data_IF_989994185371
#
_entry.id   IF_989994185371
#
_cell.length_a   1.000
_cell.length_b   1.000
_cell.length_c   1.000
_cell.angle_alpha   90.00
_cell.angle_beta   90.00
_cell.angle_gamma   90.00
#
_symmetry.space_group_name_H-M   'P 1'
#
loop_
_entity.id
_entity.type
_entity.pdbx_description
1 polymer ?
#
# COMPACT_ATOMS: atom_id res chain seq x y z
N UNK A 1 -64.56 -14.48 -15.65
CA UNK A 1 -65.32 -15.00 -14.61
C UNK A 1 -64.83 -14.60 -13.35
N UNK A 2 -65.40 -14.05 -12.30
CA UNK A 2 -65.52 -13.81 -11.09
C UNK A 2 -64.18 -13.70 -9.96
N UNK A 3 -64.10 -12.21 -9.43
CA UNK A 3 -64.76 -11.36 -8.59
C UNK A 3 -65.23 -11.81 -7.72
N UNK A 4 -64.75 -11.30 -6.06
CA UNK A 4 -65.38 -11.59 -4.60
C UNK A 4 -64.35 -13.09 -4.40
N UNK A 5 -64.23 -12.70 -3.02
CA UNK A 5 -64.49 -11.87 -1.70
C UNK A 5 -63.51 -11.63 -0.78
N UNK A 6 -62.86 -10.39 -0.47
CA UNK A 6 -63.40 -9.85 0.56
C UNK A 6 -63.45 -10.00 2.31
N UNK A 7 -62.06 -9.89 3.07
CA UNK A 7 -62.03 -9.10 4.08
C UNK A 7 -62.85 -9.93 5.30
N UNK A 8 -61.83 -9.99 6.50
CA UNK A 8 -61.96 -9.44 7.91
C UNK A 8 -61.59 -9.77 8.94
N UNK A 9 -60.35 -9.32 9.98
CA UNK A 9 -60.41 -8.91 11.13
C UNK A 9 -58.95 -8.76 12.10
N UNK A 10 -59.05 -7.43 11.82
CA UNK A 10 -59.19 -6.80 12.99
C UNK A 10 -57.93 -6.87 14.17
N UNK A 11 -56.95 -6.20 14.40
CA UNK A 11 -56.46 -6.59 15.99
C UNK A 11 -55.27 -6.95 16.57
N UNK A 12 -54.25 -5.97 16.57
CA UNK A 12 -53.25 -6.48 17.60
C UNK A 12 -52.85 -5.02 18.45
N UNK A 13 -53.00 -4.58 19.23
CA UNK A 13 -52.35 -3.35 19.92
C UNK A 13 -51.06 -2.60 19.24
N UNK A 14 -51.19 -1.20 19.30
CA UNK A 14 -50.06 -1.07 20.07
C UNK A 14 -50.28 -0.63 21.29
N UNK A 15 -48.87 -0.98 21.90
CA UNK A 15 -48.21 -0.46 23.17
C UNK A 15 -46.42 -0.37 23.03
N UNK A 16 -46.32 0.57 23.36
CA UNK A 16 -44.51 1.06 23.35
C UNK A 16 -43.52 1.13 23.84
N UNK A 17 -42.27 0.75 23.23
CA UNK A 17 -41.41 1.51 24.56
C UNK A 17 -40.10 1.89 24.34
N UNK A 18 -40.20 3.75 24.53
CA UNK A 18 -39.32 3.91 24.66
C UNK A 18 -37.98 3.99 24.57
N UNK A 19 -37.24 4.15 23.40
CA UNK A 19 -36.00 3.41 23.91
C UNK A 19 -34.81 4.49 24.63
N UNK A 20 -33.84 4.48 25.12
CA UNK A 20 -32.98 5.62 25.95
C UNK A 20 -32.64 6.14 24.39
N UNK A 21 -32.37 7.54 24.63
CA UNK A 21 -31.46 8.39 23.59
C UNK A 21 -29.94 8.11 23.86
N UNK A 22 -29.39 7.39 22.80
CA UNK A 22 -28.32 6.93 22.22
C UNK A 22 -26.88 8.25 23.31
N UNK A 23 -26.47 7.40 24.34
CA UNK A 23 -24.89 8.02 24.68
C UNK A 23 -24.17 7.98 23.07
N UNK A 24 -23.42 8.79 23.29
CA UNK A 24 -23.26 9.58 21.69
C UNK A 24 -21.60 8.99 21.82
N UNK A 25 -21.51 7.72 20.93
CA UNK A 25 -20.18 6.71 20.28
C UNK A 25 -19.30 7.69 19.76
N UNK A 26 -18.27 8.19 20.42
CA UNK A 26 -17.02 8.54 19.75
C UNK A 26 -16.67 7.63 18.99
N UNK A 27 -16.09 7.61 17.32
CA UNK A 27 -15.64 6.85 16.53
C UNK A 27 -15.04 5.97 16.91
N UNK A 28 -15.46 4.73 16.91
CA UNK A 28 -14.02 3.35 16.49
C UNK A 28 -13.25 3.23 15.69
N UNK A 29 -13.32 4.38 14.65
CA UNK A 29 -12.10 4.29 13.95
C UNK A 29 -10.91 5.38 14.34
N UNK A 30 -10.94 6.03 15.24
CA UNK A 30 -9.95 6.87 15.61
C UNK A 30 -8.87 6.48 16.24
N UNK A 31 -9.45 5.57 17.61
CA UNK A 31 -8.55 4.65 18.05
C UNK A 31 -7.20 3.51 17.43
N UNK A 32 -7.64 2.92 16.53
CA UNK A 32 -6.78 1.73 15.46
C UNK A 32 -5.77 2.45 14.84
N UNK A 33 -5.92 3.99 14.36
CA UNK A 33 -5.42 4.40 13.62
C UNK A 33 -4.09 5.58 14.48
N UNK A 34 -4.75 6.14 15.65
CA UNK A 34 -4.06 6.39 16.60
C UNK A 34 -2.58 5.62 17.29
N UNK A 35 -3.55 4.35 17.76
CA UNK A 35 -2.38 3.09 18.03
C UNK A 35 -1.37 2.89 16.68
N UNK A 36 -2.03 2.69 15.64
CA UNK A 36 -0.92 2.22 14.23
C UNK A 36 0.29 3.48 14.19
N UNK A 37 -0.26 4.82 14.82
CA UNK A 37 0.92 6.18 14.47
C UNK A 37 1.81 5.92 15.78
N UNK A 38 1.21 5.70 16.87
CA UNK A 38 2.35 5.71 17.63
C UNK A 38 3.04 4.13 17.85
N UNK A 39 2.59 3.28 17.22
CA UNK A 39 3.62 2.35 17.04
C UNK A 39 4.86 2.56 15.76
N UNK A 40 4.77 3.01 14.61
CA UNK A 40 5.62 3.33 14.14
C UNK A 40 6.22 4.70 14.08
N UNK A 41 5.61 5.41 15.08
CA UNK A 41 6.49 6.62 15.55
C UNK A 41 7.72 6.00 16.84
N UNK A 42 7.03 4.90 17.45
CA UNK A 42 8.20 4.23 17.76
C UNK A 42 9.52 3.38 17.52
N UNK A 43 8.87 2.91 16.28
CA UNK A 43 10.01 2.26 15.52
C UNK A 43 10.55 3.36 14.65
N UNK A 44 9.96 4.02 14.03
CA UNK A 44 11.02 5.41 13.77
C UNK A 44 11.85 6.19 14.97
N UNK A 45 11.92 6.38 16.02
CA UNK A 45 12.94 6.65 16.90
C UNK A 45 13.79 5.49 17.11
N UNK A 46 13.62 4.36 17.25
CA UNK A 46 14.51 3.25 17.23
C UNK A 46 15.82 3.29 15.91
N UNK A 47 14.93 3.56 15.01
CA UNK A 47 15.80 3.45 13.64
C UNK A 47 16.58 4.68 13.99
N UNK A 48 16.21 6.13 13.80
CA UNK A 48 17.27 7.06 14.11
C UNK A 48 18.17 7.12 15.16
N UNK A 49 18.16 6.08 16.39
CA UNK A 49 19.04 5.72 17.04
C UNK A 49 20.26 4.70 16.63
N UNK A 50 20.04 3.88 15.88
CA UNK A 50 20.46 2.65 15.23
C UNK A 50 21.51 3.64 13.74
N UNK A 51 20.28 4.72 13.17
CA UNK A 51 21.06 5.44 12.03
C UNK A 51 22.67 6.38 12.64
N UNK A 52 22.22 7.25 13.83
CA UNK A 52 22.99 7.50 14.64
C UNK A 52 24.50 6.99 14.89
N UNK A 53 24.21 5.49 15.63
CA UNK A 53 25.28 4.85 15.97
C UNK A 53 26.18 4.51 14.44
N UNK A 54 25.14 3.80 13.35
CA UNK A 54 26.20 4.29 12.23
C UNK A 54 26.74 5.77 11.59
N UNK A 55 26.82 6.64 12.01
CA UNK A 55 26.98 7.39 11.45
C UNK A 55 26.37 8.31 10.04
N UNK A 56 25.03 7.80 10.25
CA UNK A 56 23.79 7.58 8.99
C UNK A 56 24.61 7.30 7.64
N UNK A 57 25.49 6.27 7.84
CA UNK A 57 26.61 5.67 6.47
C UNK A 57 25.60 4.41 6.39
N UNK A 58 24.50 4.13 5.65
CA UNK A 58 24.10 2.77 5.36
C UNK A 58 25.20 2.26 4.26
N UNK A 59 24.81 0.60 4.14
CA UNK A 59 25.79 -0.61 3.86
C UNK A 59 25.57 -0.34 2.06
N UNK A 60 26.21 -0.95 1.76
CA UNK A 60 25.95 -0.97 0.26
C UNK A 60 24.29 -0.88 -0.35
N UNK A 61 24.10 -0.43 -1.40
CA UNK A 61 22.31 -0.80 -1.80
C UNK A 61 22.43 -2.42 -2.36
N UNK A 62 21.42 -2.84 -2.54
CA UNK A 62 21.03 -3.58 -3.11
C UNK A 62 19.39 -4.02 -2.93
N UNK A 63 18.83 -4.16 -3.85
CA UNK A 63 17.38 -4.06 -4.46
C UNK A 63 17.01 -5.92 -4.83
N UNK A 64 15.95 -6.09 -4.97
CA UNK A 64 15.30 -7.61 -5.36
C UNK A 64 14.25 -6.85 -6.51
N UNK A 65 14.35 -5.69 -7.28
CA UNK A 65 13.55 -4.91 -8.19
C UNK A 65 12.12 -4.58 -7.24
N UNK A 66 10.83 -5.13 -7.90
CA UNK A 66 10.32 -4.88 -6.58
C UNK A 66 9.75 -5.80 -6.09
N UNK A 67 10.23 -5.59 -4.56
CA UNK A 67 10.27 -6.14 -3.57
C UNK A 67 8.82 -7.68 -3.30
N UNK A 68 8.99 -8.59 -1.91
CA UNK A 68 8.35 -10.06 -2.09
C UNK A 68 8.23 -10.70 -3.35
N UNK A 69 9.04 -10.87 -3.90
CA UNK A 69 9.37 -11.65 -5.04
C UNK A 69 8.83 -11.47 -6.63
N UNK A 70 7.89 -10.12 -6.65
CA UNK A 70 7.21 -9.84 -7.33
C UNK A 70 8.20 -9.55 -8.77
N UNK A 71 8.97 -9.35 -9.38
CA UNK A 71 10.23 -9.07 -9.98
C UNK A 71 10.30 -10.42 -10.50
N UNK A 72 10.73 -11.46 -9.51
CA UNK A 72 11.14 -12.51 -9.92
C UNK A 72 9.51 -13.81 -10.96
N UNK A 73 8.61 -13.62 -9.99
CA UNK A 73 7.14 -14.34 -9.96
C UNK A 73 7.01 -13.49 -11.58
N UNK A 74 6.98 -12.18 -11.84
CA UNK A 74 6.65 -11.78 -13.15
C UNK A 74 7.70 -12.18 -14.15
N UNK A 75 8.71 -12.36 -13.74
CA UNK A 75 9.94 -13.13 -15.16
C UNK A 75 9.56 -14.48 -15.26
N UNK A 76 9.19 -15.35 -13.92
CA UNK A 76 8.97 -16.62 -14.40
C UNK A 76 7.69 -16.62 -15.58
N UNK A 77 6.31 -15.77 -14.72
CA UNK A 77 5.11 -15.77 -15.89
C UNK A 77 5.74 -15.20 -17.64
N UNK A 78 6.69 -14.42 -17.58
CA UNK A 78 7.38 -13.81 -19.14
C UNK A 78 8.20 -15.13 -19.36
N UNK A 79 8.92 -15.86 -18.78
CA UNK A 79 9.21 -16.88 -19.43
C UNK A 79 8.43 -17.91 -19.60
N UNK A 80 7.80 -18.11 -19.17
CA UNK A 80 6.47 -19.41 -19.66
C UNK A 80 5.72 -18.99 -20.45
N UNK A 81 5.24 -17.89 -21.10
CA UNK A 81 4.25 -17.22 -21.83
C UNK A 81 4.57 -15.84 -22.61
N UNK A 82 5.70 -16.83 -23.56
CA UNK A 82 5.98 -15.10 -24.58
C UNK A 82 4.59 -14.31 -25.01
N UNK A 83 3.63 -14.54 -25.16
CA UNK A 83 2.23 -13.98 -25.58
C UNK A 83 2.72 -12.12 -24.35
N UNK A 84 2.74 -13.10 -22.71
CA UNK A 84 2.52 -12.01 -21.89
C UNK A 84 3.86 -11.19 -22.14
N UNK A 85 5.28 -11.65 -21.88
CA UNK A 85 6.37 -10.72 -21.97
C UNK A 85 6.06 -9.71 -23.72
N UNK A 86 5.52 -10.09 -24.72
CA UNK A 86 5.27 -9.08 -25.54
C UNK A 86 4.91 -7.92 -25.15
N UNK A 87 3.65 -8.40 -24.22
CA UNK A 87 2.24 -7.38 -23.96
C UNK A 87 2.77 -6.07 -23.04
N UNK A 88 3.75 -7.48 -22.10
CA UNK A 88 4.03 -6.57 -20.94
C UNK A 88 5.54 -6.37 -20.34
N UNK A 89 6.01 -6.73 -21.22
CA UNK A 89 7.76 -6.63 -21.02
C UNK A 89 8.01 -7.83 -19.85
N UNK A 90 9.53 -8.30 -20.50
CA UNK A 90 10.25 -9.45 -19.69
C UNK A 90 9.95 -9.03 -17.78
N UNK A 91 9.96 -7.73 -17.93
CA UNK A 91 9.96 -7.47 -16.26
C UNK A 91 8.91 -6.58 -16.02
N UNK A 92 8.31 -6.13 -14.65
CA UNK A 92 7.26 -5.33 -14.19
C UNK A 92 7.45 -4.16 -15.38
N UNK A 93 6.63 -3.43 -15.78
CA UNK A 93 7.04 -2.03 -16.75
C UNK A 93 7.47 -0.80 -15.83
N UNK A 94 6.85 -1.06 -14.51
CA UNK A 94 7.12 -0.16 -13.47
C UNK A 94 8.39 -0.65 -11.99
N UNK A 95 8.91 -1.33 -12.69
CA UNK A 95 10.20 -1.92 -11.51
C UNK A 95 11.41 -0.97 -11.58
N UNK A 96 10.87 -0.10 -12.05
CA UNK A 96 12.27 1.24 -12.10
C UNK A 96 11.67 2.18 -10.82
N UNK A 97 10.47 2.32 -10.96
CA UNK A 97 9.59 3.18 -9.76
C UNK A 97 10.04 2.28 -8.51
N UNK A 98 10.11 0.75 -8.63
CA UNK A 98 10.27 -0.11 -7.26
C UNK A 98 11.85 -0.24 -6.89
N UNK A 99 12.47 0.34 -7.82
CA UNK A 99 14.17 0.49 -7.53
C UNK A 99 14.33 1.72 -6.67
N UNK A 100 13.38 2.91 -7.47
CA UNK A 100 13.70 3.97 -7.02
C UNK A 100 13.40 4.28 -5.59
N UNK A 101 11.77 4.01 -5.38
CA UNK A 101 11.76 3.24 -4.42
C UNK A 101 12.60 2.72 -2.69
N UNK A 102 12.87 1.73 -3.34
CA UNK A 102 14.46 0.83 -2.72
C UNK A 102 15.42 1.92 -2.58
N UNK A 103 15.74 2.58 -3.44
CA UNK A 103 16.66 3.69 -2.58
C UNK A 103 16.51 4.37 -1.77
N UNK A 104 15.01 5.05 -1.79
CA UNK A 104 14.76 5.92 -0.83
C UNK A 104 15.26 5.26 0.80
N UNK A 105 13.94 4.20 0.73
CA UNK A 105 13.90 2.96 1.60
C UNK A 105 15.78 3.12 1.91
N UNK A 106 16.19 1.91 1.17
CA UNK A 106 17.32 1.76 1.70
C UNK A 106 18.41 2.90 2.92
N UNK A 107 17.75 4.16 2.00
CA UNK A 107 18.84 5.30 3.06
C UNK A 107 18.03 5.93 4.13
N UNK A 108 16.82 5.20 4.55
CA UNK A 108 15.89 5.68 5.12
C UNK A 108 15.43 7.22 4.93
N UNK A 109 15.50 7.77 3.70
CA UNK A 109 14.95 9.01 3.23
C UNK A 109 16.33 10.29 3.51
N UNK A 110 17.16 9.49 4.04
CA UNK A 110 18.17 10.55 4.36
C UNK A 110 17.85 11.14 5.81
N UNK A 111 16.94 11.12 6.53
CA UNK A 111 16.15 11.21 7.36
C UNK A 111 17.38 11.51 8.86
N UNK A 112 17.37 12.69 9.28
CA UNK A 112 18.31 12.97 10.75
C UNK A 112 17.50 13.55 12.29
N UNK A 113 15.77 12.89 11.69
CA UNK A 113 15.09 13.10 13.21
C UNK A 113 13.67 11.85 12.92
N UNK A 114 13.49 12.19 13.93
CA UNK A 114 12.07 11.12 13.59
C UNK A 114 11.30 11.37 12.76
N UNK A 115 10.50 13.19 12.99
CA UNK A 115 9.79 13.73 12.06
C UNK A 115 9.80 13.25 10.10
N UNK A 116 11.45 13.83 10.31
CA UNK A 116 11.45 13.59 9.13
C UNK A 116 11.76 12.30 8.52
N UNK A 117 12.29 11.35 9.28
CA UNK A 117 12.18 9.75 9.26
C UNK A 117 10.69 9.58 8.59
N UNK A 118 9.31 9.84 9.17
CA UNK A 118 8.32 9.57 8.61
C UNK A 118 7.83 9.92 7.50
N UNK A 119 8.09 11.44 7.53
CA UNK A 119 7.69 12.15 6.60
C UNK A 119 8.31 11.66 5.23
N UNK A 120 9.81 11.59 4.95
CA UNK A 120 10.35 10.86 3.93
C UNK A 120 9.52 9.31 3.32
N UNK A 121 9.26 8.60 4.72
CA UNK A 121 8.68 7.51 4.02
C UNK A 121 7.29 7.84 3.87
N UNK A 122 6.17 8.42 3.99
CA UNK A 122 5.30 8.84 3.29
C UNK A 122 5.36 9.38 1.79
N UNK A 123 6.06 10.35 2.08
CA UNK A 123 6.51 10.59 0.38
C UNK A 123 6.93 10.20 -0.56
N UNK A 124 8.34 8.70 0.01
CA UNK A 124 8.52 7.46 -0.33
C UNK A 124 7.09 7.35 -0.79
N UNK A 125 6.31 6.50 -0.52
CA UNK A 125 5.36 5.60 -0.55
C UNK A 125 4.16 6.06 -1.86
N UNK A 126 4.06 8.04 -1.33
CA UNK A 126 3.24 8.33 -2.65
C UNK A 126 4.44 8.54 -3.99
N UNK A 127 5.91 8.54 -4.10
CA UNK A 127 6.31 9.06 -5.08
C UNK A 127 5.99 7.53 -5.74
N UNK A 128 6.23 6.40 -5.15
CA UNK A 128 5.99 4.88 -5.72
C UNK A 128 4.74 4.72 -6.96
N UNK A 129 3.18 5.52 -6.08
CA UNK A 129 2.20 5.30 -6.56
C UNK A 129 1.89 6.36 -7.44
N UNK A 130 2.49 7.38 -7.51
CA UNK A 130 2.47 8.39 -8.67
C UNK A 130 3.57 7.63 -9.99
N UNK A 131 4.44 7.16 -9.57
CA UNK A 131 5.31 6.72 -10.42
C UNK A 131 4.88 5.58 -11.47
N UNK A 132 3.96 4.87 -10.62
CA UNK A 132 3.17 3.00 -10.89
C UNK A 132 2.28 3.75 -12.18
N UNK A 133 1.26 5.11 -11.59
CA UNK A 133 0.20 5.92 -12.31
C UNK A 133 0.76 6.21 -13.59
N UNK A 134 1.82 6.61 -13.87
CA UNK A 134 2.40 7.35 -15.13
C UNK A 134 3.09 6.70 -16.24
N UNK A 135 3.09 5.28 -15.29
CA UNK A 135 3.57 4.27 -15.77
C UNK A 135 2.33 3.48 -16.72
N UNK A 136 1.33 3.52 -16.07
CA UNK A 136 -0.11 3.50 -16.71
C UNK A 136 -0.47 4.45 -17.71
N UNK A 137 -0.06 5.86 -17.62
CA UNK A 137 -0.35 6.53 -18.79
C UNK A 137 0.02 6.24 -20.27
N UNK A 138 1.84 6.17 -19.69
CA UNK A 138 2.22 5.63 -21.18
C UNK A 138 1.78 4.33 -21.81
N UNK A 139 0.91 3.41 -21.33
CA UNK A 139 0.81 2.12 -21.64
C UNK A 139 -0.86 2.43 -22.17
N UNK A 140 -1.80 3.82 -21.72
CA UNK A 140 -2.95 3.42 -22.30
C UNK A 140 -3.38 3.26 -23.73
N UNK A 141 -2.07 3.44 -24.81
CA UNK A 141 -2.81 3.40 -25.71
C UNK A 141 -2.51 2.07 -27.03
N UNK A 142 -1.44 1.76 -26.34
CA UNK A 142 -1.06 0.16 -26.69
C UNK A 142 -1.95 -1.01 -25.52
N UNK A 143 -2.20 -0.76 -24.54
CA UNK A 143 -2.76 -1.58 -23.64
C UNK A 143 -4.58 -1.56 -24.62
N UNK A 144 -4.91 -0.01 -24.39
CA UNK A 144 -6.56 -0.52 -25.36
C UNK A 144 -6.08 -0.75 -26.41
N UNK A 145 -5.62 -1.20 -27.10
CA UNK A 145 -5.61 -1.61 -28.64
C UNK A 145 -5.39 -3.21 -28.03
N UNK A 146 -3.99 -3.69 -27.90
CA UNK A 146 -4.29 -5.12 -26.97
C UNK A 146 -5.02 -5.52 -26.38
N UNK A 147 -6.18 -5.66 -25.71
CA UNK A 147 -7.34 -5.98 -24.94
C UNK A 147 -8.46 -5.54 -25.32
N UNK A 148 -8.48 -4.58 -26.50
CA UNK A 148 -10.10 -4.25 -26.59
C UNK A 148 -10.84 -3.33 -25.43
N UNK A 149 -9.88 -2.76 -24.62
CA UNK A 149 -10.13 -1.95 -23.33
C UNK A 149 -10.82 -0.08 -24.38
N UNK A 150 -11.37 0.58 -23.34
CA UNK A 150 -11.36 1.78 -23.26
C UNK A 150 -10.08 2.61 -21.97
N UNK A 151 -9.68 3.53 -23.15
CA UNK A 151 -8.50 4.20 -22.00
C UNK A 151 -8.85 4.43 -20.49
N UNK A 152 -9.76 4.79 -20.23
CA UNK A 152 -10.44 4.61 -18.54
C UNK A 152 -10.34 3.76 -17.84
N UNK A 153 -10.48 2.16 -18.78
CA UNK A 153 -10.10 0.85 -17.95
C UNK A 153 -8.81 1.05 -17.93
N UNK A 154 -7.73 1.42 -18.82
CA UNK A 154 -6.38 1.14 -18.39
C UNK A 154 -6.04 2.14 -17.20
N UNK A 155 -6.33 3.18 -17.51
CA UNK A 155 -5.86 3.99 -16.10
C UNK A 155 -6.54 3.69 -15.10
N UNK A 156 -7.80 3.25 -15.19
CA UNK A 156 -8.51 2.50 -13.50
C UNK A 156 -7.42 0.98 -13.01
N UNK A 157 -7.41 0.75 -14.09
CA UNK A 157 -6.20 -0.63 -13.75
C UNK A 157 -4.63 -0.40 -13.13
N UNK A 158 -4.39 0.47 -13.40
CA UNK A 158 -2.97 1.39 -13.00
C UNK A 158 -3.31 2.06 -11.54
N UNK A 159 -4.51 2.73 -11.48
CA UNK A 159 -4.37 3.51 -10.43
C UNK A 159 -4.65 2.39 -9.50
N UNK A 160 -6.00 1.23 -9.52
CA UNK A 160 -5.71 0.14 -8.54
C UNK A 160 -4.40 -0.62 -8.01
N UNK A 161 -4.07 -0.99 -9.03
CA UNK A 161 -2.34 -1.12 -8.49
C UNK A 161 -1.30 0.00 -7.77
N UNK A 162 -1.71 0.88 -8.28
CA UNK A 162 -0.71 1.79 -7.66
C UNK A 162 -1.53 1.71 -6.16
N UNK A 163 -2.73 2.32 -5.98
CA UNK A 163 -3.43 1.87 -4.69
C UNK A 163 -2.76 0.82 -4.11
N UNK A 164 -2.97 -0.35 -4.41
CA UNK A 164 -2.78 -1.32 -3.58
C UNK A 164 -1.00 -1.59 -3.19
N UNK A 165 0.15 -1.41 -4.23
CA UNK A 165 1.34 -1.08 -4.07
C UNK A 165 1.82 -0.28 -2.88
N UNK A 166 1.13 0.98 -2.82
CA UNK A 166 0.86 2.67 -1.94
C UNK A 166 0.96 1.41 0.14
N UNK A 167 -0.49 0.52 -0.69
CA UNK A 167 -0.91 0.36 0.95
C UNK A 167 -0.37 -0.93 1.33
N UNK A 168 0.40 -1.69 0.36
CA UNK A 168 1.00 -2.89 1.15
C UNK A 168 2.34 -2.07 1.67
N UNK A 169 3.12 -1.30 0.97
CA UNK A 169 4.56 -0.55 1.33
C UNK A 169 4.15 0.21 3.06
N UNK A 170 2.99 0.91 3.09
CA UNK A 170 2.90 1.55 4.22
C UNK A 170 2.40 0.50 5.47
N UNK A 171 1.92 -0.80 5.31
CA UNK A 171 1.71 -1.92 6.16
C UNK A 171 2.98 -2.61 6.45
N UNK A 172 3.56 -3.18 5.08
CA UNK A 172 4.76 -4.04 5.55
C UNK A 172 6.27 -3.11 5.29
N UNK A 173 6.35 -2.46 5.06
CA UNK A 173 7.73 -1.39 4.96
C UNK A 173 7.97 -1.06 6.01
N UNK A 174 7.03 -1.14 7.42
CA UNK A 174 7.88 0.12 8.74
C UNK A 174 9.20 -0.06 9.02
N UNK A 175 9.62 0.66 9.53
CA UNK A 175 10.86 0.61 10.23
C UNK A 175 10.72 -0.46 11.44
N UNK A 176 12.38 -1.24 11.81
CA UNK A 176 12.22 -2.08 12.61
C UNK A 176 11.32 -3.10 12.75
N UNK A 177 11.38 -3.54 11.55
CA UNK A 177 10.24 -4.95 11.55
C UNK A 177 10.63 -5.75 11.25
N UNK A 178 11.92 -6.28 11.11
CA UNK A 178 13.19 -7.38 10.39
C UNK A 178 12.64 -7.81 9.20
N UNK A 179 12.00 -7.02 8.39
CA UNK A 179 11.65 -7.69 7.07
C UNK A 179 12.95 -6.97 5.74
N UNK A 180 14.02 -7.52 5.12
CA UNK A 180 15.05 -7.37 4.58
C UNK A 180 14.48 -5.89 3.37
N UNK A 181 13.40 -5.83 3.22
CA UNK A 181 12.84 -4.28 2.23
C UNK A 181 12.38 -3.49 3.31
N UNK A 182 12.53 -3.29 4.95
CA UNK A 182 11.71 -2.65 5.79
C UNK A 182 12.27 -1.02 5.37
N UNK A 183 11.86 0.39 5.88
CA UNK A 183 12.37 1.81 5.66
C UNK A 183 13.54 1.53 6.83
N UNK A 184 14.71 2.00 6.38
CA UNK A 184 16.12 1.97 6.70
C UNK A 184 16.84 0.65 6.52
N UNK A 185 16.78 -0.28 5.55
CA UNK A 185 16.96 -1.24 5.56
C UNK A 185 18.52 -1.33 5.20
N UNK A 186 18.90 -0.67 5.03
CA UNK A 186 20.51 -0.30 4.67
C UNK A 186 21.33 0.04 5.82
N UNK A 187 20.82 -0.12 6.99
CA UNK A 187 21.03 0.13 8.44
C UNK A 187 21.34 -0.77 8.89
N UNK A 188 21.70 -1.37 10.15
CA UNK A 188 21.49 -2.38 11.24
C UNK A 188 20.05 -2.34 11.68
N UNK A 189 20.01 -4.24 11.78
CA UNK A 189 19.00 -4.36 12.46
C UNK A 189 18.35 -3.52 13.88
N UNK A 190 17.30 -3.40 14.00
CA UNK A 190 15.91 -2.56 14.88
C UNK A 190 15.13 -2.95 15.58
N UNK A 191 15.04 -4.16 15.55
CA UNK A 191 14.09 -4.85 15.93
C UNK A 191 14.64 -4.83 17.27
N UNK A 192 13.21 -5.06 18.68
CA UNK A 192 13.89 -5.26 19.97
C UNK A 192 14.85 -6.92 20.08
N UNK A 193 15.57 -6.30 20.91
CA UNK A 193 16.50 -7.52 20.96
C UNK A 193 17.83 -7.65 19.86
N UNK A 194 17.81 -6.21 19.23
CA UNK A 194 19.43 -6.50 18.77
C UNK A 194 19.65 -5.31 19.01
#
# INVERSE_FOLDING_TARGET
MREHARRALAGALAAGLAGPAGAGDAPAEAQPFALRLSVEMAAHRRLIEVMERADHRPDAFATDGCSGGLSTAWELIADLLPPFAETHEARPPWESCCIAHDRTYHAAGGARSVEDSYRARFSADETLRACVIETGVGRVEYLAQTYGLGAAQVEAAYGLIADAMFDAVRLGGGPCSGLPWRWGYGYPGCLIGE
#
